data_IF_245188570973
#
_entry.id   IF_245188570973
#
_cell.length_a   1.000
_cell.length_b   1.000
_cell.length_c   1.000
_cell.angle_alpha   90.00
_cell.angle_beta   90.00
_cell.angle_gamma   90.00
#
_symmetry.space_group_name_H-M   'P 1'
#
loop_
_entity.id
_entity.type
_entity.pdbx_description
1 polymer ?
#
# COMPACT_ATOMS: atom_id res chain seq x y z
N UNK A 1 17.12 10.12 18.59
CA UNK A 1 16.72 10.07 19.44
C UNK A 1 16.96 7.85 19.62
N UNK A 2 15.96 7.69 18.38
CA UNK A 2 16.01 5.95 18.18
C UNK A 2 17.71 5.63 18.87
N UNK A 3 18.54 5.80 18.24
CA UNK A 3 19.85 5.54 18.65
C UNK A 3 20.32 5.57 20.10
N UNK A 4 20.13 6.92 21.08
CA UNK A 4 20.44 7.04 22.08
C UNK A 4 19.54 5.97 23.00
N UNK A 5 18.05 5.82 22.61
CA UNK A 5 17.15 4.43 23.67
C UNK A 5 18.12 3.03 23.22
N UNK A 6 18.79 2.94 22.46
CA UNK A 6 19.62 1.49 22.30
C UNK A 6 20.54 1.60 23.02
N UNK A 7 21.59 2.96 23.53
CA UNK A 7 22.20 2.71 24.15
C UNK A 7 22.09 3.07 25.70
N UNK A 8 21.23 3.59 25.58
CA UNK A 8 20.38 3.78 27.15
C UNK A 8 19.95 2.38 27.85
N UNK A 9 19.58 1.67 26.72
CA UNK A 9 19.25 0.29 27.21
C UNK A 9 19.93 -0.55 27.00
N UNK A 10 21.71 -0.66 26.67
CA UNK A 10 22.17 -1.59 26.64
C UNK A 10 23.45 -1.02 27.78
N UNK A 11 23.94 0.56 28.09
CA UNK A 11 24.36 0.87 29.05
C UNK A 11 24.28 1.53 30.47
N UNK A 12 22.88 1.10 30.51
CA UNK A 12 22.76 2.77 31.96
C UNK A 12 21.15 1.05 32.81
N UNK A 13 21.41 0.11 32.14
CA UNK A 13 19.96 -0.75 32.51
C UNK A 13 20.36 -2.28 32.67
N UNK A 14 21.19 -2.73 33.41
CA UNK A 14 22.24 -3.93 33.23
C UNK A 14 21.28 -4.86 32.49
N UNK A 15 20.69 -4.50 31.59
CA UNK A 15 20.25 -5.84 30.87
C UNK A 15 20.81 -6.44 30.16
N UNK A 16 21.86 -6.49 29.61
CA UNK A 16 23.22 -7.10 28.92
C UNK A 16 24.12 -7.74 29.72
N UNK A 17 23.77 -7.89 30.91
CA UNK A 17 24.85 -8.88 31.90
C UNK A 17 23.86 -9.80 32.35
N UNK A 18 23.04 -10.60 32.15
CA UNK A 18 22.33 -11.31 31.86
C UNK A 18 21.88 -12.32 30.89
N UNK A 19 21.95 -13.45 30.98
CA UNK A 19 21.18 -13.86 29.72
C UNK A 19 19.59 -13.77 30.14
N UNK A 20 18.81 -14.99 29.87
CA UNK A 20 17.13 -14.75 29.63
C UNK A 20 16.88 -14.41 30.65
N UNK A 21 16.73 -13.16 31.13
CA UNK A 21 16.14 -12.63 32.62
C UNK A 21 14.39 -13.23 32.73
N UNK A 22 13.89 -13.88 32.18
CA UNK A 22 12.65 -14.33 32.04
C UNK A 22 12.52 -15.53 32.60
N UNK A 23 13.87 -16.44 32.43
CA UNK A 23 14.07 -17.84 32.73
C UNK A 23 13.27 -18.08 34.59
N UNK A 24 12.57 -19.17 34.68
CA UNK A 24 11.60 -19.53 35.69
C UNK A 24 10.46 -18.96 36.39
N UNK A 25 10.02 -17.64 34.89
CA UNK A 25 8.82 -17.19 35.23
C UNK A 25 7.52 -18.21 35.00
N UNK A 26 6.68 -18.47 35.53
CA UNK A 26 5.65 -19.39 35.19
C UNK A 26 4.78 -18.97 33.98
N UNK A 27 4.73 -17.74 34.32
CA UNK A 27 3.35 -17.05 33.17
C UNK A 27 3.94 -16.54 31.75
N UNK A 28 5.42 -16.27 31.78
CA UNK A 28 6.09 -16.07 30.17
C UNK A 28 6.70 -17.51 29.74
N UNK A 29 6.50 -18.70 30.68
CA UNK A 29 6.33 -19.76 30.09
C UNK A 29 4.95 -20.10 29.36
N UNK A 30 4.27 -20.31 30.08
CA UNK A 30 3.28 -20.32 30.20
C UNK A 30 2.65 -19.84 28.44
N UNK A 31 2.95 -18.16 28.41
CA UNK A 31 2.73 -17.48 27.33
C UNK A 31 3.34 -18.55 25.61
N UNK A 32 4.62 -18.27 26.18
CA UNK A 32 5.65 -19.13 24.90
C UNK A 32 4.61 -20.75 24.55
N UNK A 33 4.59 -21.18 25.33
CA UNK A 33 4.69 -22.84 25.32
C UNK A 33 3.24 -22.29 24.58
N UNK A 34 1.62 -21.07 24.83
CA UNK A 34 0.57 -21.02 24.01
C UNK A 34 1.29 -20.31 22.61
N UNK A 35 2.24 -19.85 22.56
CA UNK A 35 2.49 -19.03 20.98
C UNK A 35 3.13 -20.67 20.27
N UNK A 36 4.07 -20.96 20.74
CA UNK A 36 4.60 -22.60 20.09
C UNK A 36 3.11 -23.25 19.80
N UNK A 37 2.65 -23.89 20.33
CA UNK A 37 0.97 -24.07 20.45
C UNK A 37 0.13 -23.91 18.78
N UNK A 38 0.16 -22.54 18.88
CA UNK A 38 -0.56 -21.93 18.08
C UNK A 38 0.52 -21.78 16.80
N UNK A 39 1.29 -21.48 16.59
CA UNK A 39 2.89 -21.25 15.54
C UNK A 39 2.73 -22.80 14.59
N UNK A 40 2.59 -23.78 15.55
CA UNK A 40 2.79 -25.10 15.14
C UNK A 40 1.83 -25.99 14.45
N UNK A 41 0.34 -25.16 14.80
CA UNK A 41 -1.07 -25.50 14.34
C UNK A 41 -1.30 -24.93 13.01
N UNK A 42 -0.93 -23.58 13.13
CA UNK A 42 -0.61 -22.91 11.07
C UNK A 42 0.56 -23.70 10.41
N UNK A 43 1.41 -24.14 11.10
CA UNK A 43 2.73 -24.83 9.93
C UNK A 43 1.81 -25.82 9.29
N UNK A 44 1.52 -27.06 10.61
CA UNK A 44 0.58 -28.05 9.90
C UNK A 44 -0.61 -27.46 8.85
N UNK A 45 -1.68 -26.50 9.38
CA UNK A 45 -2.54 -25.95 8.28
C UNK A 45 -1.55 -25.70 6.43
N UNK A 46 -0.73 -24.85 6.89
CA UNK A 46 0.47 -24.69 5.63
C UNK A 46 0.58 -25.95 5.35
N UNK A 47 0.97 -26.87 5.88
CA UNK A 47 1.55 -28.33 5.19
C UNK A 47 0.25 -28.90 4.73
N UNK A 48 -1.15 -29.12 5.16
CA UNK A 48 -2.60 -29.80 4.65
C UNK A 48 -2.37 -29.03 3.56
N UNK A 49 -2.50 -27.48 2.98
CA UNK A 49 -2.13 -26.60 2.29
C UNK A 49 -1.19 -27.01 0.85
N UNK A 50 -0.37 -27.87 0.89
CA UNK A 50 0.66 -27.78 -0.04
C UNK A 50 1.94 -27.24 0.00
N UNK A 51 2.06 -26.65 1.20
CA UNK A 51 3.16 -25.69 1.89
C UNK A 51 3.07 -24.48 1.55
N UNK A 52 3.87 -23.75 1.49
CA UNK A 52 3.83 -22.33 1.62
C UNK A 52 3.53 -21.59 0.14
N UNK A 53 3.99 -22.22 -0.46
CA UNK A 53 4.10 -21.65 -1.81
C UNK A 53 2.36 -21.85 -2.30
N UNK A 54 2.36 -23.08 -1.70
CA UNK A 54 0.53 -23.46 -2.52
C UNK A 54 -0.45 -22.40 -1.51
N UNK A 55 0.21 -21.97 -0.14
CA UNK A 55 -0.43 -21.40 0.78
C UNK A 55 -0.65 -19.82 0.38
N UNK A 56 0.36 -19.27 -0.86
CA UNK A 56 0.34 -18.01 -1.28
C UNK A 56 -0.40 -17.97 -2.23
N UNK A 57 -0.14 -18.72 -2.91
CA UNK A 57 -1.17 -18.55 -4.67
C UNK A 57 -2.10 -18.95 -4.38
N UNK A 58 -2.74 -19.56 -3.61
CA UNK A 58 -4.28 -19.71 -3.05
C UNK A 58 -4.79 -18.46 -2.27
N UNK A 59 -3.97 -17.48 -1.73
CA UNK A 59 -4.49 -16.44 -1.23
C UNK A 59 -4.39 -16.35 0.39
N UNK A 60 -4.36 -18.01 0.86
CA UNK A 60 -4.90 -18.14 2.14
C UNK A 60 -3.98 -17.07 3.03
N UNK A 61 -2.53 -16.79 2.88
CA UNK A 61 -1.80 -15.99 3.85
C UNK A 61 -2.00 -14.84 3.73
N UNK A 62 -2.17 -13.96 2.98
CA UNK A 62 -2.79 -12.98 2.28
C UNK A 62 -4.00 -12.41 2.99
N UNK A 63 -5.35 -13.51 3.35
CA UNK A 63 -6.40 -13.61 3.63
C UNK A 63 -6.16 -13.44 5.02
N UNK A 64 -5.54 -14.45 5.29
CA UNK A 64 -5.87 -13.99 7.13
C UNK A 64 -4.68 -12.83 7.75
N UNK A 65 -3.58 -11.95 7.08
CA UNK A 65 -3.22 -10.93 7.11
C UNK A 65 -4.06 -10.20 7.43
N UNK A 66 -5.33 -9.72 5.87
CA UNK A 66 -6.01 -8.67 6.01
C UNK A 66 -7.11 -8.79 7.26
N UNK A 67 -7.66 -10.02 7.37
CA UNK A 67 -8.59 -10.65 8.38
C UNK A 67 -8.61 -10.31 10.05
N UNK A 68 -7.05 -10.09 10.09
CA UNK A 68 -6.51 -9.63 11.57
C UNK A 68 -6.37 -8.29 11.42
N UNK A 69 -5.79 -7.77 10.73
CA UNK A 69 -5.79 -6.20 10.59
C UNK A 69 -7.13 -5.86 10.53
N UNK A 70 -8.35 -6.27 9.78
CA UNK A 70 -9.46 -5.53 9.77
C UNK A 70 -9.77 -5.89 11.32
N UNK A 71 -9.79 -7.15 11.85
CA UNK A 71 -10.28 -6.81 13.45
C UNK A 71 -10.10 -6.16 14.05
N UNK A 72 -8.25 -6.14 13.91
CA UNK A 72 -7.73 -4.34 14.87
C UNK A 72 -8.16 -3.36 14.92
N UNK A 73 -8.42 -2.97 13.51
CA UNK A 73 -9.27 -1.62 12.93
C UNK A 73 -10.11 -1.79 13.79
N UNK A 74 -11.31 -2.49 14.10
CA UNK A 74 -12.39 -2.17 14.52
C UNK A 74 -12.39 -2.30 15.92
N UNK A 75 -11.81 -3.24 16.49
CA UNK A 75 -11.30 -2.96 18.11
C UNK A 75 -10.64 -1.41 18.27
N UNK A 76 -10.20 -0.81 17.31
CA UNK A 76 -9.49 0.53 17.63
C UNK A 76 -10.69 1.22 17.31
N UNK A 77 -11.28 1.53 16.56
CA UNK A 77 -12.67 2.33 16.08
C UNK A 77 -13.74 2.10 17.46
N UNK A 78 -14.13 0.90 17.73
CA UNK A 78 -15.24 0.47 18.32
C UNK A 78 -14.31 1.23 20.18
N UNK A 79 -13.05 1.32 20.41
CA UNK A 79 -12.55 1.51 21.73
C UNK A 79 -12.15 0.51 22.44
N UNK A 80 -12.50 -0.89 21.87
CA UNK A 80 -11.84 -2.16 22.99
C UNK A 80 -10.41 -2.19 22.85
N UNK A 81 -9.59 -1.51 21.78
CA UNK A 81 -8.22 -1.13 22.17
C UNK A 81 -7.77 0.31 21.83
N UNK A 82 -7.36 0.28 22.83
CA UNK A 82 -7.08 1.71 23.22
C UNK A 82 -5.56 2.14 22.44
N UNK A 83 -5.87 3.49 21.70
CA UNK A 83 -4.00 4.01 21.10
C UNK A 83 -4.04 5.42 21.76
N UNK A 84 -3.50 5.89 22.57
CA UNK A 84 -2.95 6.72 23.36
C UNK A 84 -2.67 8.24 22.26
N UNK A 85 -3.47 9.30 21.93
CA UNK A 85 -2.98 10.40 21.63
C UNK A 85 -3.69 10.31 20.13
N UNK A 86 -4.61 9.01 19.78
CA UNK A 86 -5.23 9.02 18.86
C UNK A 86 -7.04 8.53 19.06
N UNK A 87 -7.43 7.62 19.58
CA UNK A 87 -8.66 7.35 20.19
C UNK A 87 -8.95 7.52 21.48
N UNK A 88 -8.10 7.34 22.62
CA UNK A 88 -7.75 8.21 23.56
C UNK A 88 -7.16 9.21 24.39
N UNK A 89 -7.21 9.61 25.14
CA UNK A 89 -6.31 10.97 25.81
C UNK A 89 -5.79 11.70 24.93
N UNK A 90 -6.72 12.30 23.99
CA UNK A 90 -6.00 12.77 22.74
C UNK A 90 -5.35 14.35 22.73
N UNK A 91 -5.14 14.87 24.00
CA UNK A 91 -4.82 16.01 24.31
C UNK A 91 -3.24 15.58 24.90
N UNK A 92 -2.16 16.53 24.33
CA UNK A 92 -0.70 16.83 24.83
C UNK A 92 -0.67 18.14 24.89
N UNK A 93 0.49 18.10 26.26
CA UNK A 93 1.75 19.66 25.43
C UNK A 93 2.43 19.75 24.57
N UNK A 94 2.53 20.86 23.94
CA UNK A 94 3.25 21.17 22.73
C UNK A 94 4.36 20.34 23.15
N UNK A 95 4.57 19.56 22.02
CA UNK A 95 6.01 18.44 22.28
C UNK A 95 7.32 19.42 21.24
N UNK A 96 8.31 20.01 21.70
CA UNK A 96 9.34 20.15 20.92
C UNK A 96 9.99 19.16 19.80
N UNK A 97 9.62 18.26 20.18
CA UNK A 97 9.78 16.68 18.70
C UNK A 97 8.65 16.41 17.73
N UNK A 98 7.55 17.62 18.20
CA UNK A 98 6.79 17.12 16.73
C UNK A 98 6.30 18.65 16.17
N UNK A 99 7.05 19.74 16.89
CA UNK A 99 6.69 21.28 16.46
C UNK A 99 7.97 21.69 15.87
N UNK A 100 8.86 20.42 15.38
CA UNK A 100 10.24 21.31 14.01
C UNK A 100 9.74 21.19 12.74
N UNK A 101 7.96 21.13 12.58
CA UNK A 101 7.93 21.47 11.16
C UNK A 101 7.99 20.93 9.80
N UNK A 102 7.77 21.43 9.14
CA UNK A 102 8.25 20.40 7.96
C UNK A 102 9.72 20.31 7.71
N UNK A 103 10.71 20.76 8.60
CA UNK A 103 12.42 20.65 8.64
C UNK A 103 12.41 19.47 9.27
N UNK A 104 11.40 18.38 10.14
CA UNK A 104 11.44 17.12 10.54
C UNK A 104 11.11 16.24 9.42
N UNK A 105 10.62 16.57 8.66
CA UNK A 105 10.11 15.27 7.58
C UNK A 105 11.60 15.95 6.48
N UNK A 106 12.07 14.79 5.86
CA UNK A 106 13.45 14.80 5.28
C UNK A 106 12.44 14.10 3.70
N UNK A 107 12.60 15.28 3.16
CA UNK A 107 11.70 15.19 1.84
C UNK A 107 13.40 15.10 0.29
N UNK A 108 12.92 14.34 -0.69
CA UNK A 108 14.10 13.97 -1.84
C UNK A 108 13.40 15.13 -2.85
N UNK A 109 14.73 15.65 -3.47
CA UNK A 109 14.73 16.92 -4.20
C UNK A 109 14.03 16.31 -5.65
N UNK A 110 13.13 17.05 -6.22
CA UNK A 110 12.58 16.75 -7.70
C UNK A 110 13.90 16.42 -8.72
N UNK A 111 14.96 17.17 -8.86
CA UNK A 111 16.01 17.31 -9.24
C UNK A 111 16.44 15.08 -9.49
N UNK A 112 16.57 14.93 -8.45
CA UNK A 112 17.14 13.52 -8.52
C UNK A 112 17.11 12.90 -9.56
N UNK A 113 15.51 12.93 -10.06
CA UNK A 113 15.40 11.62 -11.04
C UNK A 113 16.03 12.49 -11.89
N UNK A 114 16.05 13.64 -12.32
CA UNK A 114 16.43 14.36 -13.35
C UNK A 114 18.45 14.21 -13.51
N UNK A 115 19.17 14.32 -12.75
CA UNK A 115 20.51 13.94 -12.76
C UNK A 115 20.35 12.41 -12.63
N UNK A 116 19.47 12.09 -11.89
CA UNK A 116 19.87 10.15 -12.47
C UNK A 116 19.66 9.84 -14.24
N UNK A 117 18.85 10.16 -14.62
CA UNK A 117 18.73 9.68 -15.47
C UNK A 117 19.45 10.21 -16.75
N UNK A 118 20.41 11.28 -16.71
CA UNK A 118 21.77 11.75 -17.54
C UNK A 118 22.59 11.12 -17.01
N UNK A 119 22.94 10.94 -15.56
CA UNK A 119 24.17 9.45 -15.75
C UNK A 119 23.68 8.34 -16.17
N UNK A 120 22.31 7.82 -15.94
CA UNK A 120 22.11 6.93 -16.64
C UNK A 120 22.03 6.75 -18.49
N UNK A 121 21.95 7.73 -19.15
CA UNK A 121 22.32 8.05 -20.52
C UNK A 121 23.93 8.28 -20.53
N UNK A 122 24.49 8.74 -19.36
CA UNK A 122 25.94 8.66 -19.62
C UNK A 122 26.74 7.15 -19.32
N UNK A 123 26.11 6.65 -18.34
CA UNK A 123 26.59 5.67 -18.00
C UNK A 123 26.07 4.52 -19.67
N UNK A 124 25.18 4.87 -20.45
CA UNK A 124 25.08 3.61 -21.56
C UNK A 124 25.71 3.88 -22.76
N UNK A 125 26.68 5.08 -22.71
CA UNK A 125 27.07 5.85 -23.73
C UNK A 125 28.32 5.34 -23.56
N UNK A 126 28.95 5.28 -22.56
CA UNK A 126 30.55 4.67 -22.24
C UNK A 126 30.88 3.44 -22.22
N UNK A 127 29.63 2.53 -21.78
CA UNK A 127 29.56 1.15 -21.17
C UNK A 127 30.14 0.15 -22.67
N UNK A 128 30.58 -0.49 -22.92
CA UNK A 128 30.58 -1.59 -23.79
C UNK A 128 29.77 -2.59 -24.34
N UNK A 129 28.71 -1.72 -25.00
CA UNK A 129 27.03 -2.12 -25.42
C UNK A 129 27.00 -3.32 -25.72
N UNK A 130 28.15 -3.77 -27.09
CA UNK A 130 28.30 -5.18 -27.33
C UNK A 130 28.40 -6.44 -25.82
N UNK A 131 29.22 -5.54 -25.37
CA UNK A 131 29.09 -6.82 -24.11
C UNK A 131 28.27 -6.96 -23.60
N UNK A 132 27.25 -5.94 -23.06
CA UNK A 132 26.38 -5.02 -21.87
C UNK A 132 24.99 -6.41 -22.77
N UNK A 133 25.35 -6.52 -24.50
CA UNK A 133 23.80 -7.13 -25.21
C UNK A 133 24.10 -8.26 -25.08
N UNK A 134 25.87 -9.13 -24.52
CA UNK A 134 26.15 -10.23 -24.94
C UNK A 134 26.00 -10.99 -23.43
N UNK A 135 25.74 -10.28 -22.56
CA UNK A 135 25.67 -10.95 -21.00
C UNK A 135 24.02 -11.03 -21.22
N UNK A 136 23.13 -9.90 -21.90
CA UNK A 136 21.76 -10.36 -21.16
C UNK A 136 21.66 -10.99 -22.11
N UNK A 137 22.05 -11.67 -23.45
CA UNK A 137 21.61 -13.03 -24.10
C UNK A 137 21.62 -14.17 -23.84
N UNK A 138 22.70 -13.79 -22.95
CA UNK A 138 23.48 -14.84 -22.06
C UNK A 138 22.35 -15.42 -20.87
N UNK A 139 22.29 -13.92 -20.28
CA UNK A 139 21.31 -14.60 -18.69
C UNK A 139 19.83 -14.84 -19.23
N UNK A 140 19.14 -14.71 -20.44
CA UNK A 140 17.93 -14.89 -21.42
C UNK A 140 17.90 -15.89 -21.90
N UNK A 141 19.07 -16.88 -22.37
CA UNK A 141 19.55 -18.01 -22.51
C UNK A 141 19.61 -18.90 -20.87
N UNK A 142 20.33 -18.91 -19.86
CA UNK A 142 20.69 -18.99 -19.02
C UNK A 142 18.59 -19.27 -18.35
N UNK A 143 18.22 -18.17 -17.95
CA UNK A 143 17.18 -18.69 -17.45
C UNK A 143 15.92 -19.45 -18.08
N UNK A 144 15.63 -19.43 -19.58
CA UNK A 144 14.89 -20.08 -20.29
C UNK A 144 15.63 -21.80 -20.81
N UNK A 145 16.59 -21.53 -20.21
CA UNK A 145 17.07 -23.22 -19.70
C UNK A 145 17.34 -23.79 -18.56
N UNK A 146 16.48 -22.80 -18.14
CA UNK A 146 16.67 -23.63 -16.01
C UNK A 146 18.28 -23.38 -15.81
N UNK A 147 19.25 -23.11 -16.17
CA UNK A 147 20.44 -23.21 -15.61
C UNK A 147 20.62 -22.11 -14.51
N UNK A 148 21.73 -22.17 -13.94
CA UNK A 148 22.01 -21.33 -12.86
C UNK A 148 21.91 -19.92 -13.49
N UNK A 149 21.58 -19.20 -12.97
CA UNK A 149 21.61 -17.52 -13.92
C UNK A 149 22.50 -16.44 -12.95
N UNK A 150 23.04 -16.84 -12.00
CA UNK A 150 23.94 -16.03 -11.13
C UNK A 150 25.22 -15.99 -11.88
N UNK A 151 25.55 -16.49 -12.31
CA UNK A 151 27.24 -16.48 -12.97
C UNK A 151 26.88 -15.61 -14.48
N UNK A 152 26.07 -15.51 -15.20
CA UNK A 152 25.69 -14.27 -16.08
C UNK A 152 25.03 -13.35 -15.50
N UNK A 153 24.46 -13.29 -14.31
CA UNK A 153 24.00 -12.22 -13.96
C UNK A 153 25.45 -11.34 -13.62
N UNK A 154 26.45 -12.15 -12.75
CA UNK A 154 27.59 -11.04 -12.66
C UNK A 154 28.41 -10.85 -14.10
N UNK A 155 28.46 -11.57 -14.82
CA UNK A 155 28.39 -11.34 -16.16
C UNK A 155 27.92 -9.57 -16.78
N UNK A 156 26.60 -9.59 -16.61
CA UNK A 156 25.46 -8.40 -16.88
C UNK A 156 25.68 -7.31 -15.80
N UNK A 157 25.96 -7.37 -14.44
CA UNK A 157 26.94 -6.49 -13.94
C UNK A 157 27.76 -5.94 -14.18
N UNK A 158 29.36 -6.65 -14.56
CA UNK A 158 30.59 -6.53 -14.88
C UNK A 158 30.29 -5.65 -16.18
N UNK A 159 29.55 -5.83 -17.14
CA UNK A 159 29.36 -5.65 -18.60
C UNK A 159 28.91 -4.34 -18.69
N UNK A 160 28.08 -3.52 -17.17
CA UNK A 160 27.13 -2.21 -17.03
C UNK A 160 25.96 -2.35 -17.37
N UNK A 161 25.35 -3.74 -17.84
CA UNK A 161 23.97 -3.93 -17.70
C UNK A 161 23.29 -3.20 -16.26
N UNK A 162 22.23 -2.29 -16.53
CA UNK A 162 21.62 -1.40 -15.34
C UNK A 162 20.24 -2.47 -15.16
N UNK A 163 20.03 -2.23 -13.62
CA UNK A 163 19.14 -2.97 -12.94
C UNK A 163 17.66 -2.90 -13.80
N UNK A 164 17.33 -1.76 -14.86
CA UNK A 164 16.37 -1.93 -15.57
C UNK A 164 16.13 -3.07 -16.85
N UNK A 165 17.41 -3.25 -17.58
CA UNK A 165 17.82 -4.02 -18.40
C UNK A 165 17.65 -5.58 -18.13
N UNK A 166 18.42 -5.93 -16.41
CA UNK A 166 18.34 -7.23 -16.05
C UNK A 166 16.99 -7.43 -16.08
N UNK A 167 16.35 -6.90 -15.14
CA UNK A 167 14.77 -7.11 -14.98
C UNK A 167 13.74 -6.91 -15.74
N UNK A 168 14.40 -6.37 -17.09
CA UNK A 168 13.58 -6.54 -17.84
C UNK A 168 13.50 -7.61 -19.08
N UNK A 169 15.29 -7.75 -19.05
CA UNK A 169 15.37 -9.35 -19.59
C UNK A 169 14.71 -10.32 -18.63
N UNK A 170 14.90 -10.50 -17.53
CA UNK A 170 13.83 -11.99 -16.88
C UNK A 170 12.73 -11.93 -16.88
N UNK A 171 11.75 -10.30 -16.94
CA UNK A 171 10.46 -10.19 -17.14
C UNK A 171 9.87 -11.04 -18.77
N UNK A 172 11.04 -11.03 -19.72
CA UNK A 172 10.81 -11.28 -21.16
C UNK A 172 10.74 -12.99 -20.68
N UNK A 173 11.50 -13.47 -19.80
CA UNK A 173 11.05 -14.93 -19.54
C UNK A 173 10.08 -15.88 -18.71
N UNK A 174 10.08 -15.30 -17.87
CA UNK A 174 9.02 -15.34 -16.10
C UNK A 174 8.16 -14.42 -16.59
N UNK A 175 7.49 -13.61 -16.94
CA UNK A 175 6.35 -12.75 -16.98
C UNK A 175 6.63 -12.10 -15.53
N UNK A 176 5.71 -11.40 -15.33
CA UNK A 176 5.38 -10.48 -13.90
C UNK A 176 4.49 -11.01 -13.51
N UNK A 177 4.59 -11.50 -11.35
CA UNK A 177 3.76 -11.71 -10.91
C UNK A 177 2.72 -11.35 -10.37
N UNK A 178 1.61 -11.04 -10.39
CA UNK A 178 0.81 -11.08 -9.72
C UNK A 178 -0.21 -11.40 -8.34
N UNK A 179 0.15 -10.59 -7.11
CA UNK A 179 -0.20 -11.52 -6.26
C UNK A 179 -1.67 -11.22 -5.81
N UNK A 180 -2.49 -12.24 -5.35
CA UNK A 180 -3.42 -12.01 -4.22
C UNK A 180 -3.87 -10.95 -3.36
N UNK A 181 -4.85 -10.00 -3.63
CA UNK A 181 -4.79 -9.54 -2.97
C UNK A 181 -5.64 -10.04 -1.69
N UNK A 182 -5.91 -10.49 -1.75
CA UNK A 182 -7.29 -11.53 -0.12
C UNK A 182 -7.97 -10.55 0.48
N UNK A 183 -8.79 -9.52 -0.52
CA UNK A 183 -9.37 -8.71 -0.22
C UNK A 183 -10.78 -9.19 -0.32
N UNK A 184 -10.93 -9.94 -1.59
CA UNK A 184 -12.42 -10.58 -1.95
C UNK A 184 -13.35 -11.25 -1.07
N UNK A 185 -12.50 -12.32 0.25
CA UNK A 185 -13.14 -13.04 0.85
C UNK A 185 -13.68 -12.12 2.18
N UNK A 186 -12.87 -11.24 2.19
CA UNK A 186 -13.58 -10.72 3.35
C UNK A 186 -14.62 -9.45 3.97
N UNK A 187 -14.72 -8.47 2.20
CA UNK A 187 -15.66 -7.56 2.03
C UNK A 187 -17.26 -8.43 2.19
N UNK A 188 -17.47 -9.78 2.77
CA UNK A 188 -18.80 -10.47 3.13
C UNK A 188 -18.95 -9.93 4.99
N UNK A 189 -18.50 -9.71 5.56
CA UNK A 189 -18.24 -9.32 6.64
C UNK A 189 -19.31 -8.27 7.34
N UNK A 190 -20.57 -8.32 7.48
CA UNK A 190 -21.44 -6.94 7.30
C UNK A 190 -21.37 -7.06 9.29
N UNK A 191 -20.59 -5.77 9.29
CA UNK A 191 -20.80 -4.77 10.85
C UNK A 191 -21.87 -4.12 10.98
N UNK A 192 -22.67 -4.04 12.91
CA UNK A 192 -23.24 -3.24 12.56
C UNK A 192 -23.19 -1.92 12.81
N UNK A 193 -21.80 -1.44 12.92
CA UNK A 193 -21.08 -0.14 12.65
C UNK A 193 -21.33 0.57 11.28
N UNK A 194 -21.42 0.10 10.28
CA UNK A 194 -21.64 0.50 9.25
C UNK A 194 -23.18 1.08 8.21
N UNK A 195 -24.23 0.58 8.92
CA UNK A 195 -25.33 0.63 8.80
C UNK A 195 -26.00 1.99 7.95
N UNK A 196 -25.88 3.18 8.99
CA UNK A 196 -26.34 4.61 7.85
C UNK A 196 -25.26 4.69 6.83
N UNK A 197 -23.94 4.20 6.57
CA UNK A 197 -23.27 4.12 5.50
C UNK A 197 -23.69 3.68 4.63
N UNK A 198 -24.19 2.53 4.86
CA UNK A 198 -25.20 1.06 3.76
C UNK A 198 -26.35 1.72 3.26
N UNK A 199 -27.02 2.82 4.34
CA UNK A 199 -28.49 3.26 3.55
C UNK A 199 -27.99 4.30 2.91
N UNK A 200 -27.05 5.34 2.96
CA UNK A 200 -26.38 6.38 2.07
C UNK A 200 -25.98 5.92 0.78
N UNK A 201 -25.32 5.13 0.32
CA UNK A 201 -25.07 3.77 -0.74
C UNK A 201 -25.79 3.31 -1.13
N UNK A 202 -26.77 3.07 -0.63
CA UNK A 202 -27.77 2.07 -1.11
C UNK A 202 -28.96 3.51 -2.05
N UNK A 203 -29.10 4.36 -1.58
CA UNK A 203 -30.48 5.71 -1.91
C UNK A 203 -29.51 6.27 -3.16
N UNK A 204 -27.76 6.34 -2.65
CA UNK A 204 -26.84 6.92 -3.89
C UNK A 204 -27.17 5.60 -5.19
N UNK A 205 -27.20 4.34 -5.00
CA UNK A 205 -26.98 3.75 -6.06
C UNK A 205 -28.49 3.85 -6.62
N UNK A 206 -29.66 4.03 -5.79
CA UNK A 206 -30.85 4.24 -6.81
C UNK A 206 -30.86 5.02 -7.51
N UNK A 207 -30.45 6.64 -6.90
CA UNK A 207 -30.59 7.35 -7.67
C UNK A 207 -29.39 7.76 -8.78
N UNK A 208 -28.16 7.36 -8.87
CA UNK A 208 -27.42 6.77 -9.93
C UNK A 208 -28.36 5.64 -11.21
N UNK A 209 -29.22 4.63 -10.70
CA UNK A 209 -29.44 3.73 -11.34
C UNK A 209 -28.77 2.70 -11.41
N UNK A 210 -27.40 2.55 -10.91
CA UNK A 210 -26.31 1.57 -10.84
C UNK A 210 -25.99 1.53 -9.53
N UNK A 211 -25.22 0.38 -8.97
CA UNK A 211 -24.13 0.44 -7.86
C UNK A 211 -22.89 1.27 -7.84
N UNK A 212 -23.12 1.66 -6.30
CA UNK A 212 -21.61 2.74 -6.71
C UNK A 212 -20.46 2.10 -6.71
N UNK A 213 -20.12 1.94 -7.30
CA UNK A 213 -18.15 1.48 -7.79
C UNK A 213 -17.38 2.58 -7.54
N UNK A 214 -15.93 1.64 -6.89
CA UNK A 214 -15.44 2.53 -6.14
C UNK A 214 -13.69 1.66 -6.56
N UNK A 215 -12.70 2.79 -7.21
CA UNK A 215 -11.58 1.90 -7.74
C UNK A 215 -10.61 2.44 -6.86
N UNK A 216 -10.32 1.30 -5.85
CA UNK A 216 -8.96 1.56 -4.83
C UNK A 216 -7.66 1.46 -5.57
N UNK A 217 -6.92 2.18 -6.11
CA UNK A 217 -5.49 1.95 -7.05
C UNK A 217 -4.23 2.78 -5.69
N UNK A 218 -3.03 1.84 -6.33
CA UNK A 218 -2.11 2.32 -5.54
C UNK A 218 -0.65 2.18 -6.71
N UNK A 219 -0.49 3.73 -7.06
CA UNK A 219 0.21 4.05 -8.10
C UNK A 219 1.74 3.83 -7.87
N UNK A 220 2.53 3.15 -9.01
CA UNK A 220 4.26 3.53 -8.69
C UNK A 220 4.50 2.13 -8.10
N UNK A 221 5.54 1.92 -7.12
CA UNK A 221 6.48 1.02 -6.88
C UNK A 221 6.06 0.83 -5.07
N UNK A 222 4.56 1.66 -4.78
CA UNK A 222 4.36 2.04 -3.36
C UNK A 222 3.80 0.30 -2.42
N UNK A 223 4.55 -0.63 -1.93
CA UNK A 223 4.32 -1.55 -1.04
C UNK A 223 2.97 -1.89 -0.44
N UNK A 224 2.93 -0.43 0.44
CA UNK A 224 2.26 -0.83 1.88
C UNK A 224 0.87 -1.17 1.76
N UNK A 225 0.31 -2.03 1.38
CA UNK A 225 -0.91 -2.14 1.18
C UNK A 225 -2.15 -2.32 2.18
N UNK A 226 -1.81 -1.94 3.36
CA UNK A 226 -2.53 -2.04 4.46
C UNK A 226 -3.69 -1.05 4.77
N UNK A 227 -3.46 -0.01 4.08
CA UNK A 227 -4.11 0.76 4.26
C UNK A 227 -5.50 1.16 3.21
N UNK A 228 -4.75 0.51 2.00
CA UNK A 228 -5.78 0.43 0.72
C UNK A 228 -6.55 -0.82 0.65
N UNK A 229 -6.24 -2.10 1.57
CA UNK A 229 -6.66 -3.02 1.70
C UNK A 229 -7.88 -2.77 2.65
N UNK A 230 -7.74 -1.82 4.14
CA UNK A 230 -8.96 -1.41 4.80
C UNK A 230 -10.00 -0.74 4.00
N UNK A 231 -9.48 -0.26 3.52
CA UNK A 231 -10.35 1.07 2.69
C UNK A 231 -11.34 0.35 1.68
N UNK A 232 -11.02 -0.52 0.91
CA UNK A 232 -11.61 -1.70 0.42
C UNK A 232 -12.34 -2.08 0.67
N UNK A 233 -12.24 -3.36 1.62
CA UNK A 233 -12.83 -3.74 2.81
C UNK A 233 -13.95 -3.31 3.17
N UNK A 234 -13.68 -1.99 3.26
CA UNK A 234 -14.68 -1.45 4.47
C UNK A 234 -15.80 -0.77 3.64
N UNK A 235 -15.03 -0.19 2.35
CA UNK A 235 -16.49 0.29 1.29
C UNK A 235 -17.25 -1.13 0.74
N UNK A 236 -16.34 -2.05 0.59
CA UNK A 236 -17.44 -2.95 0.24
C UNK A 236 -18.58 -3.45 1.27
N UNK A 237 -18.00 -3.24 2.81
CA UNK A 237 -19.23 -3.72 3.52
C UNK A 237 -19.96 -2.77 3.56
N UNK A 238 -19.67 -1.51 3.40
CA UNK A 238 -20.86 -0.54 3.42
C UNK A 238 -21.14 -0.19 2.05
N UNK A 239 -21.51 -1.55 1.36
CA UNK A 239 -21.94 -1.66 0.01
C UNK A 239 -21.82 -1.34 -1.47
N UNK A 240 -20.48 -0.81 -1.32
CA UNK A 240 -20.16 -0.15 -2.66
C UNK A 240 -19.59 -1.38 -3.65
N UNK A 241 -19.44 -1.52 -4.50
CA UNK A 241 -19.30 -1.99 -5.85
C UNK A 241 -17.23 -1.90 -5.67
N UNK A 242 -16.26 -2.72 -5.22
CA UNK A 242 -14.85 -2.19 -4.80
C UNK A 242 -14.14 -3.10 -5.87
N UNK A 243 -13.27 -2.42 -7.04
CA UNK A 243 -12.41 -2.95 -7.58
C UNK A 243 -10.61 -2.75 -6.88
N UNK A 244 -10.05 -3.81 -6.43
CA UNK A 244 -8.57 -3.47 -6.16
C UNK A 244 -7.98 -4.10 -6.99
N UNK A 245 -7.12 -4.11 -7.72
CA UNK A 245 -5.66 -4.36 -8.03
C UNK A 245 -4.39 -5.17 -7.59
N UNK A 246 -4.60 -4.38 -6.62
CA UNK A 246 -3.53 -4.75 -5.45
C UNK A 246 -2.25 -3.53 -5.52
N UNK A 247 -1.22 -4.03 -6.02
CA UNK A 247 0.34 -2.79 -5.32
C UNK A 247 0.25 -2.63 -6.55
N UNK A 248 1.59 -1.85 -7.20
CA UNK A 248 1.98 -1.19 -8.06
C UNK A 248 1.93 -1.61 -9.49
N UNK A 249 0.53 -0.61 -9.69
CA UNK A 249 0.18 -0.15 -10.83
C UNK A 249 0.58 1.11 -11.28
N UNK A 250 1.01 1.22 -12.54
CA UNK A 250 1.17 2.72 -13.11
C UNK A 250 -0.49 3.43 -13.44
N UNK A 251 -0.20 4.49 -13.26
CA UNK A 251 -1.50 5.35 -13.51
C UNK A 251 -1.67 5.11 -14.82
N UNK A 252 -1.52 4.82 -15.95
CA UNK A 252 -1.91 4.49 -16.89
C UNK A 252 -3.14 3.26 -16.58
N UNK A 253 -2.63 1.93 -16.14
CA UNK A 253 -3.38 1.44 -15.55
C UNK A 253 -4.78 1.33 -14.92
N UNK A 254 -4.53 2.16 -13.99
CA UNK A 254 -5.07 3.47 -12.84
C UNK A 254 -6.74 3.41 -13.55
N UNK A 255 -5.93 4.39 -15.06
CA UNK A 255 -7.27 4.96 -15.43
C UNK A 255 -7.80 3.84 -16.46
N UNK A 256 -6.99 2.70 -16.51
CA UNK A 256 -7.71 2.02 -17.58
C UNK A 256 -8.51 1.25 -17.05
N UNK A 257 -8.31 0.55 -15.84
CA UNK A 257 -9.46 0.33 -14.73
C UNK A 257 -10.94 1.22 -14.82
N UNK A 258 -10.63 2.34 -14.38
CA UNK A 258 -11.59 3.60 -13.86
C UNK A 258 -12.50 3.52 -15.07
N UNK A 259 -11.97 3.17 -16.59
CA UNK A 259 -12.87 3.44 -17.68
C UNK A 259 -13.23 1.75 -17.50
N UNK A 260 -12.55 0.97 -17.64
CA UNK A 260 -13.27 -0.14 -17.93
C UNK A 260 -14.35 -0.72 -17.18
N UNK A 261 -14.39 -0.24 -15.67
CA UNK A 261 -15.44 -0.34 -14.97
C UNK A 261 -16.28 0.58 -14.72
N UNK A 262 -16.67 1.85 -15.53
CA UNK A 262 -16.75 2.82 -15.41
C UNK A 262 -17.37 3.30 -13.95
N UNK A 263 -15.99 3.40 -13.51
CA UNK A 263 -16.15 4.07 -11.95
C UNK A 263 -16.38 5.53 -11.33
N UNK A 264 -16.99 5.36 -10.07
CA UNK A 264 -17.92 6.76 -10.12
C UNK A 264 -17.00 7.54 -8.74
N UNK A 265 -15.39 6.92 -8.29
CA UNK A 265 -14.76 7.05 -7.70
C UNK A 265 -13.48 6.51 -7.25
N UNK A 266 -12.31 7.43 -7.19
CA UNK A 266 -11.04 6.50 -7.55
C UNK A 266 -10.28 7.12 -6.06
N UNK A 267 -10.15 6.09 -5.19
CA UNK A 267 -9.18 6.10 -3.82
C UNK A 267 -7.56 6.06 -4.54
N UNK A 268 -6.64 7.19 -4.06
CA UNK A 268 -5.20 6.60 -4.90
C UNK A 268 -4.58 6.63 -3.30
N UNK A 269 -3.99 5.28 -2.88
CA UNK A 269 -3.74 4.87 -1.55
C UNK A 269 -1.68 5.17 -2.25
N UNK A 270 -1.14 6.14 -1.17
CA UNK A 270 0.58 5.97 -1.28
C UNK A 270 0.92 6.99 0.10
N UNK A 271 2.09 6.04 0.63
CA UNK A 271 2.73 6.10 1.84
C UNK A 271 3.84 6.44 1.34
N UNK A 272 4.58 6.15 -0.18
CA UNK A 272 6.18 6.25 -0.40
C UNK A 272 6.61 7.39 -0.75
N UNK A 273 5.73 8.67 -0.14
CA UNK A 273 6.17 9.96 -0.65
C UNK A 273 5.96 10.64 -1.95
N UNK A 274 5.67 9.88 -3.08
CA UNK A 274 5.49 9.91 -3.99
C UNK A 274 3.65 10.92 -4.97
N UNK A 275 3.33 10.79 -3.69
CA UNK A 275 1.96 11.39 -3.75
C UNK A 275 2.02 12.27 -5.16
N UNK A 276 2.29 13.36 -5.00
CA UNK A 276 2.67 14.81 -6.40
C UNK A 276 2.84 14.39 -7.21
N UNK A 277 3.52 13.64 -7.64
CA UNK A 277 4.24 12.92 -9.02
C UNK A 277 3.06 11.85 -9.69
N UNK A 278 2.43 11.00 -8.92
CA UNK A 278 1.98 10.44 -9.07
C UNK A 278 0.18 10.41 -9.49
N UNK A 279 -0.10 11.39 -8.51
CA UNK A 279 -1.65 11.92 -8.49
C UNK A 279 -1.53 12.62 -9.76
N UNK A 280 -0.73 13.59 -10.18
CA UNK A 280 -0.78 14.90 -11.29
C UNK A 280 -0.60 13.44 -12.53
N UNK A 281 0.00 12.70 -12.57
CA UNK A 281 -0.24 11.95 -14.02
C UNK A 281 -1.11 11.10 -13.61
N UNK A 282 -2.20 10.69 -12.80
CA UNK A 282 -3.20 10.00 -12.91
C UNK A 282 -4.07 11.00 -13.13
N UNK A 283 -4.27 12.44 -12.78
CA UNK A 283 -5.18 13.60 -13.12
C UNK A 283 -5.14 13.92 -14.26
N UNK A 284 -3.99 14.00 -14.93
CA UNK A 284 -3.73 14.40 -16.04
C UNK A 284 -4.26 12.83 -17.15
N UNK A 285 -3.87 12.06 -17.17
CA UNK A 285 -4.32 11.03 -18.13
C UNK A 285 -6.03 10.88 -17.74
N UNK A 286 -6.77 10.90 -16.47
CA UNK A 286 -8.17 11.36 -16.51
C UNK A 286 -8.55 12.24 -17.50
N UNK A 287 -7.68 13.54 -17.13
CA UNK A 287 -8.29 14.66 -17.95
C UNK A 287 -8.16 14.57 -19.78
N UNK A 288 -6.85 13.26 -19.70
CA UNK A 288 -7.08 13.03 -21.31
C UNK A 288 -7.70 11.86 -22.01
N UNK A 289 -8.79 11.03 -21.05
CA UNK A 289 -9.65 10.40 -21.25
C UNK A 289 -10.92 10.70 -20.58
N UNK A 290 -11.49 11.88 -20.57
CA UNK A 290 -12.41 13.27 -20.14
C UNK A 290 -13.47 12.37 -18.92
N UNK A 291 -12.69 11.94 -18.28
CA UNK A 291 -12.88 11.52 -16.65
C UNK A 291 -12.52 12.29 -16.31
N UNK A 292 -12.54 13.58 -15.96
CA UNK A 292 -12.30 14.65 -15.00
C UNK A 292 -13.42 14.98 -14.29
N UNK A 293 -14.71 14.39 -14.53
CA UNK A 293 -15.83 14.51 -13.60
C UNK A 293 -15.33 13.65 -12.55
N UNK A 294 -15.02 12.66 -12.48
CA UNK A 294 -14.56 11.50 -11.49
C UNK A 294 -13.66 12.34 -9.91
N UNK A 295 -14.72 12.22 -8.95
CA UNK A 295 -14.02 12.59 -7.71
C UNK A 295 -12.73 11.53 -7.37
N UNK A 296 -11.67 12.24 -7.52
CA UNK A 296 -10.00 11.33 -6.78
C UNK A 296 -10.22 11.94 -5.57
N UNK A 297 -9.52 10.64 -4.38
CA UNK A 297 -9.51 10.56 -3.32
C UNK A 297 -7.87 10.42 -3.06
N UNK A 298 -6.88 11.18 -2.01
CA UNK A 298 -5.47 10.62 -1.72
C UNK A 298 -5.56 10.44 -0.75
N UNK A 299 -5.11 8.65 -0.27
CA UNK A 299 -5.05 8.88 0.92
C UNK A 299 -3.54 8.33 1.22
N UNK A 300 -2.98 8.76 2.69
CA UNK A 300 -1.73 7.79 2.71
C UNK A 300 -1.01 9.03 3.61
N UNK A 301 0.44 8.88 3.94
CA UNK A 301 1.63 10.05 4.55
C UNK A 301 1.50 11.23 3.90
N UNK A 302 1.04 12.09 3.79
CA UNK A 302 1.20 13.42 3.35
C UNK A 302 1.20 14.41 3.93
N UNK A 303 2.28 15.33 3.88
CA UNK A 303 2.46 16.60 4.52
C UNK A 303 1.75 17.58 4.11
N UNK A 304 1.18 18.43 5.05
CA UNK A 304 0.61 19.95 4.76
C UNK A 304 0.49 20.15 3.67
N UNK A 305 1.63 20.19 3.26
CA UNK A 305 2.07 21.78 2.47
C UNK A 305 1.66 20.84 0.67
N UNK A 306 1.74 19.38 0.56
CA UNK A 306 1.59 18.98 -0.51
C UNK A 306 -0.02 18.59 -0.59
N UNK A 307 -0.90 18.62 0.41
CA UNK A 307 -2.00 18.65 0.88
C UNK A 307 -2.75 19.86 -0.26
N UNK A 308 -2.37 20.98 -0.22
CA UNK A 308 -2.02 22.12 -0.48
C UNK A 308 -2.25 22.04 -2.05
N UNK A 309 -1.05 21.19 -2.63
CA UNK A 309 -0.76 20.94 -4.01
C UNK A 309 -1.85 20.02 -4.81
N UNK A 310 -2.17 19.18 -3.92
CA UNK A 310 -3.20 17.85 -4.18
C UNK A 310 -4.12 18.21 -4.60
N UNK A 311 -5.02 19.71 -3.79
CA UNK A 311 -5.90 20.01 -4.04
C UNK A 311 -6.54 21.00 -5.16
N UNK A 312 -5.33 21.83 -5.59
CA UNK A 312 -4.88 22.69 -6.93
C UNK A 312 -4.92 21.53 -8.07
N UNK A 313 -4.13 20.23 -8.40
CA UNK A 313 -4.88 19.03 -9.21
C UNK A 313 -5.92 18.89 -9.86
N UNK A 314 -6.91 19.47 -8.52
CA UNK A 314 -8.48 18.89 -8.64
C UNK A 314 -8.67 17.37 -8.09
N UNK A 315 -8.16 17.34 -6.52
CA UNK A 315 -8.64 16.13 -5.86
C UNK A 315 -9.21 16.34 -4.74
N UNK A 316 -10.16 15.62 -4.56
CA UNK A 316 -11.94 15.91 -3.87
C UNK A 316 -11.37 15.56 -2.58
N UNK A 317 -10.39 14.86 -2.01
CA UNK A 317 -9.86 14.92 -0.59
C UNK A 317 -9.08 14.13 -0.33
N UNK A 318 -8.31 14.48 0.76
CA UNK A 318 -7.14 13.81 1.19
C UNK A 318 -7.09 13.35 2.57
N UNK A 319 -6.97 12.13 2.70
CA UNK A 319 -7.01 11.76 3.97
C UNK A 319 -5.26 10.89 4.40
N UNK A 320 -5.10 11.05 5.81
CA UNK A 320 -4.07 10.83 6.58
C UNK A 320 -3.91 10.18 7.65
N UNK A 321 -3.01 9.27 8.50
CA UNK A 321 -3.02 9.27 8.97
C UNK A 321 -4.02 9.23 10.47
N UNK A 322 -4.47 10.16 10.46
CA UNK A 322 -4.97 11.27 11.67
C UNK A 322 -6.36 11.28 11.44
N UNK A 323 -6.89 10.66 10.18
CA UNK A 323 -8.16 10.53 9.97
C UNK A 323 -8.37 9.02 9.89
N UNK A 324 -8.84 8.64 11.24
CA UNK A 324 -8.78 6.87 11.90
C UNK A 324 -10.02 6.30 11.65
N UNK A 325 -11.21 7.07 11.69
CA UNK A 325 -12.58 6.86 11.56
C UNK A 325 -13.23 6.46 10.02
N UNK A 326 -12.83 5.43 9.65
CA UNK A 326 -13.10 4.66 8.05
C UNK A 326 -14.66 5.18 7.64
N UNK A 327 -15.92 4.82 8.76
CA UNK A 327 -16.88 5.05 8.36
C UNK A 327 -16.82 7.05 8.08
N UNK A 328 -16.54 7.66 8.54
CA UNK A 328 -16.64 9.32 8.25
C UNK A 328 -16.16 9.33 6.88
N UNK A 329 -14.84 8.81 6.07
CA UNK A 329 -14.39 8.74 4.98
C UNK A 329 -15.58 8.16 4.17
N UNK A 330 -16.18 6.80 4.21
CA UNK A 330 -16.68 6.38 3.48
C UNK A 330 -18.16 7.02 3.23
N UNK A 331 -19.01 7.66 4.64
CA UNK A 331 -19.94 9.10 4.10
C UNK A 331 -19.42 10.07 3.51
N UNK A 332 -18.22 10.67 3.33
CA UNK A 332 -17.99 11.89 2.75
C UNK A 332 -17.54 11.22 1.04
N UNK A 333 -17.29 9.82 1.10
CA UNK A 333 -16.91 9.65 -0.07
C UNK A 333 -17.95 9.65 -1.59
N UNK A 334 -19.28 9.10 -0.30
CA UNK A 334 -20.69 9.11 -0.87
C UNK A 334 -21.11 10.43 -1.22
N UNK A 335 -20.81 11.35 -0.40
CA UNK A 335 -21.27 12.81 -0.88
C UNK A 335 -20.44 13.03 -2.29
N UNK A 336 -19.17 13.14 -2.01
CA UNK A 336 -18.31 13.86 -3.26
C UNK A 336 -18.78 12.91 -4.25
N UNK A 337 -19.41 11.65 -4.26
CA UNK A 337 -19.76 10.69 -5.82
C UNK A 337 -21.27 11.65 -5.91
N UNK A 338 -21.69 11.84 -5.20
CA UNK A 338 -23.85 12.26 -5.28
C UNK A 338 -23.45 13.89 -5.93
N UNK A 339 -22.33 15.07 -5.02
CA UNK A 339 -22.52 16.25 -5.85
C UNK A 339 -21.96 16.20 -7.10
N UNK A 340 -21.18 15.55 -7.20
CA UNK A 340 -20.29 15.52 -9.07
C UNK A 340 -21.19 14.43 -9.92
N UNK A 341 -22.45 13.96 -9.54
CA UNK A 341 -23.35 13.29 -10.32
C UNK A 341 -24.77 14.31 -10.86
N UNK A 342 -24.71 15.12 -9.52
CA UNK A 342 -25.29 16.87 -10.01
C UNK A 342 -24.75 17.64 -10.61
N UNK A 343 -23.38 18.09 -10.77
CA UNK A 343 -22.95 18.95 -11.68
C UNK A 343 -22.74 18.41 -12.91
N UNK A 344 -22.68 16.61 -13.30
CA UNK A 344 -22.56 16.29 -14.88
C UNK A 344 -23.79 16.51 -14.75
N UNK A 345 -24.84 16.00 -14.60
CA UNK A 345 -26.60 16.70 -15.01
C UNK A 345 -26.80 17.56 -15.53
N UNK A 346 -26.55 18.53 -15.08
CA UNK A 346 -26.66 20.26 -15.35
C UNK A 346 -25.92 20.83 -16.15
#
# INVERSE_FOLDING_TARGET
WSLRMQQILAYETDLLEYGDIFNGSSEITAKVEQLKAEARAELARIGDLGGAIAAVETGYMKQALVASNTARIQQIENGEQSIIGVNAYRESEPSPLSETGSDAILTVSDNIEYEQIEQLKQWRKDRDNAAAQAALEELKSAAGQERNIMEPSIACARAGVTTGEWGGALREIFGEYRAPTGVDVVVHLKTQDAAAVREAVAALSEKLGTPVRFLVGKPGLDGHSNGAEQIAVRAGDCGMQVRYDGIRLTPAEIVAAAIEDNVHAIGLSILSGSHVPLVRDVMNRLRTADLSHLPVIVGGIIPEEDRHVLKQLGVAAVYTPKDFHINTMMQDIVKLIDARSDDAAA
#
